data_IF_467731658303
#
_entry.id   IF_467731658303
#
_cell.length_a   1.000
_cell.length_b   1.000
_cell.length_c   1.000
_cell.angle_alpha   90.00
_cell.angle_beta   90.00
_cell.angle_gamma   90.00
#
_symmetry.space_group_name_H-M   'P 1'
#
loop_
_entity.id
_entity.type
_entity.pdbx_description
1 polymer ?
#
# COMPACT_ATOMS: atom_id res chain seq x y z
N UNK A 1 8.14 -11.92 16.64
CA UNK A 1 8.10 -10.62 15.09
C UNK A 1 8.19 -11.59 13.56
N UNK A 2 7.81 -11.33 12.27
CA UNK A 2 8.44 -12.27 11.52
C UNK A 2 9.37 -11.12 10.72
N UNK A 3 10.63 -11.81 11.09
CA UNK A 3 11.90 -11.04 10.17
C UNK A 3 12.17 -11.55 8.92
N UNK A 4 11.44 -12.47 7.88
CA UNK A 4 11.79 -12.63 6.49
C UNK A 4 10.74 -11.95 5.57
N UNK A 5 11.08 -11.12 5.02
CA UNK A 5 10.05 -10.05 3.83
C UNK A 5 10.73 -10.95 2.22
N UNK A 6 10.52 -11.86 2.21
CA UNK A 6 10.11 -12.32 0.84
C UNK A 6 8.70 -12.36 0.04
N UNK A 7 8.56 -11.38 -0.77
CA UNK A 7 7.63 -11.60 -1.80
C UNK A 7 8.10 -12.09 -3.38
N UNK A 8 7.42 -13.65 -3.63
CA UNK A 8 8.15 -13.91 -5.57
C UNK A 8 7.21 -12.75 -6.18
N UNK A 9 7.33 -12.29 -6.68
CA UNK A 9 6.66 -11.23 -8.05
C UNK A 9 6.70 -12.81 -8.94
N UNK A 10 5.90 -12.96 -9.77
CA UNK A 10 5.07 -13.89 -11.07
C UNK A 10 5.05 -13.09 -11.92
N UNK A 11 6.09 -12.52 -12.96
CA UNK A 11 5.73 -11.25 -13.70
C UNK A 11 5.68 -11.87 -15.36
N UNK A 12 6.18 -13.31 -15.26
CA UNK A 12 5.92 -13.57 -17.07
C UNK A 12 4.57 -13.94 -16.56
N UNK A 13 3.63 -14.06 -18.10
CA UNK A 13 2.72 -14.10 -18.20
C UNK A 13 2.01 -15.62 -18.63
N UNK A 14 2.98 -16.54 -18.94
CA UNK A 14 3.03 -18.01 -19.07
C UNK A 14 3.44 -18.73 -18.31
N UNK A 15 3.34 -18.38 -16.56
CA UNK A 15 3.92 -19.27 -15.84
C UNK A 15 2.32 -20.22 -14.81
N UNK A 16 2.83 -21.30 -14.29
CA UNK A 16 2.02 -21.61 -13.77
C UNK A 16 2.92 -22.41 -12.72
N UNK A 17 1.77 -22.04 -11.10
CA UNK A 17 2.62 -22.12 -10.02
C UNK A 17 1.84 -23.28 -9.59
N UNK A 18 3.05 -24.41 -9.01
CA UNK A 18 2.71 -25.51 -8.31
C UNK A 18 3.34 -26.21 -6.99
N UNK A 19 2.66 -27.16 -5.73
CA UNK A 19 3.40 -27.53 -5.08
C UNK A 19 4.12 -28.66 -5.01
N UNK A 20 5.29 -28.74 -4.97
CA UNK A 20 6.06 -29.75 -4.74
C UNK A 20 6.74 -30.15 -3.23
N UNK A 21 6.71 -31.04 -2.61
CA UNK A 21 6.77 -31.04 -0.96
C UNK A 21 6.68 -29.51 -0.45
N UNK A 22 7.93 -28.72 0.46
CA UNK A 22 7.63 -27.34 0.93
C UNK A 22 8.09 -26.17 -0.13
N UNK A 23 8.04 -26.55 -1.31
CA UNK A 23 8.35 -25.79 -2.64
C UNK A 23 7.27 -25.08 -3.74
N UNK A 24 7.56 -23.98 -3.91
CA UNK A 24 6.17 -23.32 -5.07
C UNK A 24 7.32 -23.54 -6.46
N UNK A 25 7.15 -24.23 -7.15
CA UNK A 25 7.46 -24.60 -8.32
C UNK A 25 6.73 -23.71 -9.39
N UNK A 26 7.42 -22.73 -10.59
CA UNK A 26 7.04 -22.16 -11.91
C UNK A 26 7.36 -23.19 -12.70
N UNK A 27 6.44 -23.14 -13.18
CA UNK A 27 6.39 -24.20 -14.45
C UNK A 27 5.88 -23.54 -15.98
N UNK A 28 6.46 -23.47 -16.98
CA UNK A 28 6.16 -23.09 -18.42
C UNK A 28 6.53 -24.30 -19.04
N UNK A 29 4.91 -24.30 -19.57
CA UNK A 29 5.03 -25.67 -20.76
C UNK A 29 5.19 -27.23 -20.25
N UNK A 30 5.09 -27.15 -19.05
CA UNK A 30 4.87 -28.08 -18.30
C UNK A 30 6.10 -28.37 -17.98
N UNK A 31 7.67 -27.94 -17.77
CA UNK A 31 8.53 -27.77 -17.82
C UNK A 31 8.93 -26.57 -16.14
N UNK A 32 9.59 -27.62 -15.12
CA UNK A 32 10.23 -26.29 -13.50
C UNK A 32 11.42 -25.34 -14.33
N UNK A 33 11.05 -24.13 -14.45
CA UNK A 33 12.07 -23.17 -14.99
C UNK A 33 12.31 -22.80 -13.38
N UNK A 34 11.63 -22.42 -12.19
CA UNK A 34 12.38 -22.28 -11.05
C UNK A 34 11.66 -22.73 -9.79
N UNK A 35 12.18 -22.59 -8.84
CA UNK A 35 12.08 -23.22 -7.33
C UNK A 35 12.13 -22.64 -6.29
N UNK A 36 11.36 -22.43 -5.86
CA UNK A 36 10.81 -20.94 -4.32
C UNK A 36 10.87 -22.07 -2.78
N UNK A 37 11.51 -22.32 -2.10
CA UNK A 37 10.91 -22.63 -0.99
C UNK A 37 9.86 -21.75 0.35
N UNK A 38 8.54 -22.09 0.02
CA UNK A 38 8.01 -21.52 0.56
C UNK A 38 7.91 -21.00 2.24
N UNK A 39 8.62 -21.93 3.39
CA UNK A 39 9.04 -20.87 4.50
C UNK A 39 10.27 -19.68 4.17
N UNK A 40 10.24 -19.64 3.26
CA UNK A 40 11.01 -18.10 3.14
C UNK A 40 10.40 -17.29 2.33
N UNK A 41 8.99 -17.34 1.69
CA UNK A 41 8.18 -16.55 1.52
C UNK A 41 7.26 -15.83 2.25
N UNK A 42 6.95 -15.07 1.92
CA UNK A 42 5.85 -13.88 2.82
C UNK A 42 4.49 -14.13 2.44
N UNK A 43 4.92 -13.74 0.88
CA UNK A 43 3.53 -13.53 0.07
C UNK A 43 3.84 -13.74 -1.66
N UNK A 44 2.65 -14.54 -2.39
CA UNK A 44 3.24 -14.52 -3.75
C UNK A 44 2.50 -13.64 -4.67
N UNK A 45 2.68 -12.87 -5.28
CA UNK A 45 1.91 -11.70 -6.21
C UNK A 45 2.26 -12.28 -7.91
N UNK A 46 0.80 -13.16 -8.38
CA UNK A 46 1.73 -13.51 -9.59
C UNK A 46 0.70 -12.84 -10.67
N UNK A 47 1.25 -12.25 -11.76
CA UNK A 47 0.67 -11.45 -13.27
C UNK A 47 0.37 -12.36 -14.15
N UNK A 48 0.30 -14.17 -13.58
CA UNK A 48 0.63 -14.96 -14.96
C UNK A 48 -0.98 -15.09 -14.82
N UNK A 49 -1.33 -15.29 -16.28
CA UNK A 49 -2.80 -15.90 -16.26
C UNK A 49 -2.87 -17.55 -16.30
N UNK A 50 -1.59 -18.35 -16.46
CA UNK A 50 -2.08 -19.94 -15.87
C UNK A 50 -2.38 -20.35 -14.60
N UNK A 51 -2.18 -19.08 -13.99
CA UNK A 51 -3.01 -19.41 -12.19
C UNK A 51 -1.78 -20.49 -11.35
N UNK A 52 -2.41 -21.00 -10.72
CA UNK A 52 -1.56 -21.59 -9.42
C UNK A 52 -2.64 -23.02 -9.14
N UNK A 53 -1.64 -24.26 -8.77
CA UNK A 53 -2.33 -25.57 -7.82
C UNK A 53 -3.29 -24.87 -6.86
N UNK A 54 -4.47 -25.89 -7.10
CA UNK A 54 -5.45 -26.21 -5.55
C UNK A 54 -4.42 -26.49 -4.26
N UNK A 55 -3.55 -26.80 -4.45
CA UNK A 55 -2.43 -27.96 -3.29
C UNK A 55 -1.65 -26.39 -3.03
N UNK A 56 -1.08 -25.86 -3.57
CA UNK A 56 -0.35 -24.63 -3.39
C UNK A 56 -0.84 -23.55 -3.10
N UNK A 57 -2.52 -23.15 -3.28
CA UNK A 57 -3.44 -22.40 -2.93
C UNK A 57 -3.71 -22.73 -1.24
N UNK A 58 -3.85 -24.11 -1.27
CA UNK A 58 -4.37 -24.80 0.07
C UNK A 58 -3.11 -24.14 1.30
N UNK A 59 -1.62 -24.47 0.53
CA UNK A 59 -0.73 -24.47 1.43
C UNK A 59 -0.65 -23.31 2.25
N UNK A 60 -0.13 -22.55 0.88
CA UNK A 60 0.02 -20.97 1.06
C UNK A 60 -1.10 -20.40 2.15
N UNK A 61 -2.16 -20.47 2.46
CA UNK A 61 -3.58 -20.70 3.14
C UNK A 61 -3.11 -20.80 4.52
N UNK A 62 -2.60 -22.12 4.71
CA UNK A 62 -1.90 -22.62 5.62
C UNK A 62 -1.53 -21.87 6.39
N UNK A 63 -0.38 -21.89 5.70
CA UNK A 63 1.17 -21.02 6.51
C UNK A 63 0.96 -19.73 6.39
N UNK A 64 -0.60 -18.70 6.10
CA UNK A 64 -0.75 -17.67 6.40
C UNK A 64 0.59 -16.55 5.25
N UNK A 65 0.87 -17.31 4.35
CA UNK A 65 1.23 -17.12 2.92
C UNK A 65 0.32 -16.40 1.88
N UNK A 66 0.74 -14.62 2.06
CA UNK A 66 -0.62 -14.48 0.47
C UNK A 66 -0.38 -14.85 -0.40
N UNK A 67 -1.24 -15.23 -1.18
CA UNK A 67 -1.13 -15.70 -2.53
C UNK A 67 -2.21 -14.47 -3.58
N UNK A 68 -1.73 -13.76 -4.23
CA UNK A 68 -2.62 -13.25 -4.81
C UNK A 68 -2.71 -13.35 -6.47
N UNK A 69 -3.73 -12.74 -7.23
CA UNK A 69 -3.55 -12.78 -8.53
C UNK A 69 -3.90 -11.26 -9.17
N UNK A 70 -3.10 -10.98 -10.25
CA UNK A 70 -3.29 -9.71 -10.41
C UNK A 70 -3.06 -10.13 -12.13
N UNK A 71 -3.90 -9.39 -13.14
CA UNK A 71 -3.52 -8.88 -14.34
C UNK A 71 -2.12 -8.54 -15.14
N UNK A 72 -1.54 -9.20 -15.84
CA UNK A 72 -0.74 -8.35 -16.51
C UNK A 72 -0.35 -7.09 -16.46
N UNK A 73 -1.48 -6.34 -16.08
CA UNK A 73 -0.95 -4.75 -16.54
C UNK A 73 -1.52 -4.48 -15.13
N UNK A 74 -1.25 -5.26 -13.86
CA UNK A 74 -1.18 -4.73 -12.25
C UNK A 74 -2.77 -4.66 -11.49
N UNK A 75 -3.80 -4.86 -12.12
CA UNK A 75 -4.97 -4.78 -12.05
C UNK A 75 -5.16 -6.12 -11.15
N UNK A 76 -5.49 -5.92 -9.73
CA UNK A 76 -6.00 -6.92 -8.81
C UNK A 76 -7.34 -7.93 -8.99
N UNK A 77 -6.71 -9.37 -9.30
CA UNK A 77 -8.06 -10.16 -9.96
C UNK A 77 -8.19 -11.04 -8.42
N UNK A 78 -7.58 -11.50 -7.63
CA UNK A 78 -8.25 -12.21 -6.77
C UNK A 78 -7.12 -12.80 -5.88
N UNK A 79 -7.28 -13.31 -4.22
CA UNK A 79 -6.56 -13.58 -3.70
C UNK A 79 -6.95 -15.13 -3.24
N UNK A 80 -6.36 -15.45 -2.55
CA UNK A 80 -6.40 -17.12 -1.90
C UNK A 80 -6.74 -16.57 -0.27
N UNK A 81 -7.73 -16.81 0.07
CA UNK A 81 -8.52 -16.85 1.57
C UNK A 81 -8.63 -17.99 2.12
N UNK A 82 -7.63 -19.16 3.09
CA UNK A 82 -8.05 -19.81 3.83
C UNK A 82 -9.34 -20.25 4.52
N UNK A 83 -9.38 -21.26 5.42
CA UNK A 83 -10.57 -21.08 6.56
C UNK A 83 -10.03 -19.50 7.23
N UNK A 84 -11.72 -19.47 7.94
CA UNK A 84 -11.05 -18.33 8.46
C UNK A 84 -10.98 -18.87 10.03
N UNK A 85 -9.74 -18.63 10.20
CA UNK A 85 -8.87 -18.99 11.20
C UNK A 85 -8.75 -17.41 11.97
N UNK A 86 -8.70 -17.34 13.03
CA UNK A 86 -8.70 -16.84 14.40
C UNK A 86 -9.90 -15.79 15.05
N UNK A 87 -9.18 -15.15 16.25
CA UNK A 87 -10.46 -15.15 17.02
C UNK A 87 -11.75 -13.97 16.84
N UNK A 88 -12.83 -15.04 16.29
CA UNK A 88 -14.63 -14.59 16.54
C UNK A 88 -14.78 -13.89 17.01
N UNK A 89 -14.13 -13.53 18.77
CA UNK A 89 -14.76 -12.22 19.11
C UNK A 89 -14.06 -10.93 18.81
N UNK A 90 -12.58 -11.23 17.64
CA UNK A 90 -12.28 -9.88 17.26
C UNK A 90 -13.03 -9.36 15.99
N UNK A 91 -13.62 -10.61 15.26
CA UNK A 91 -14.15 -9.82 14.24
C UNK A 91 -15.50 -9.54 14.78
N UNK A 92 -16.10 -9.80 15.50
CA UNK A 92 -17.29 -9.87 16.05
C UNK A 92 -17.49 -8.00 16.60
N UNK A 93 -16.17 -7.96 17.30
CA UNK A 93 -16.27 -6.63 17.70
C UNK A 93 -16.02 -5.51 16.57
N UNK A 94 -14.56 -5.96 15.61
CA UNK A 94 -14.78 -5.14 14.45
C UNK A 94 -16.26 -4.74 13.73
N UNK A 95 -17.11 -5.43 13.59
CA UNK A 95 -18.38 -5.44 12.83
C UNK A 95 -19.25 -4.63 13.92
N UNK A 96 -19.15 -4.66 15.59
CA UNK A 96 -20.09 -3.54 16.28
C UNK A 96 -19.50 -2.69 15.67
N UNK A 97 -18.10 -2.18 15.81
CA UNK A 97 -17.39 -0.80 15.70
C UNK A 97 -18.05 -0.09 14.61
N UNK A 98 -17.77 -0.84 13.53
CA UNK A 98 -18.05 -0.87 11.94
C UNK A 98 -19.33 -0.07 11.67
N UNK A 99 -20.52 -0.64 12.79
CA UNK A 99 -21.85 0.12 12.88
C UNK A 99 -22.20 0.97 14.00
N UNK A 100 -21.15 1.16 14.62
CA UNK A 100 -21.36 2.89 15.43
C UNK A 100 -20.27 3.79 14.58
N UNK A 101 -21.11 4.47 14.23
CA UNK A 101 -20.40 5.90 13.55
C UNK A 101 -19.33 6.79 14.18
N UNK A 102 -19.55 7.11 15.75
CA UNK A 102 -18.98 7.26 16.49
C UNK A 102 -17.51 6.71 16.86
N UNK A 103 -17.97 5.62 17.14
CA UNK A 103 -16.70 4.53 17.57
C UNK A 103 -15.83 4.17 15.58
N UNK A 104 -16.47 4.54 14.67
CA UNK A 104 -15.55 4.33 13.70
C UNK A 104 -14.83 5.59 13.41
N UNK A 105 -15.56 6.74 14.15
CA UNK A 105 -14.45 7.92 13.71
C UNK A 105 -13.27 8.13 14.52
N UNK A 106 -13.56 7.19 15.64
CA UNK A 106 -12.53 7.10 16.58
C UNK A 106 -11.25 6.76 16.13
N UNK A 107 -11.57 5.94 15.33
CA UNK A 107 -10.22 4.84 14.68
C UNK A 107 -9.67 5.59 13.53
N UNK A 108 -10.80 5.96 12.32
CA UNK A 108 -10.66 6.55 11.52
C UNK A 108 -10.11 7.87 11.46
N UNK A 109 -10.49 8.79 12.10
CA UNK A 109 -9.41 10.10 12.73
C UNK A 109 -8.08 9.93 12.75
N UNK A 110 -7.46 8.47 13.75
CA UNK A 110 -6.35 8.38 14.05
C UNK A 110 -5.54 8.11 12.55
N UNK A 111 -5.90 7.02 11.77
CA UNK A 111 -5.55 6.93 10.53
C UNK A 111 -5.08 8.16 9.69
N UNK A 112 -6.27 9.09 9.82
CA UNK A 112 -6.23 10.58 8.75
C UNK A 112 -4.89 11.13 9.29
N UNK A 113 -5.46 11.37 10.75
CA UNK A 113 -3.64 12.09 11.71
C UNK A 113 -2.79 11.36 10.88
N UNK A 114 -2.47 10.25 10.69
CA UNK A 114 -1.47 9.34 10.59
C UNK A 114 -0.82 9.50 9.00
N UNK A 115 -2.25 9.58 7.74
CA UNK A 115 -1.75 10.19 6.51
C UNK A 115 -1.52 11.81 6.23
N UNK A 116 -2.03 12.76 7.17
CA UNK A 116 -1.68 13.95 7.35
C UNK A 116 -0.27 14.44 7.48
N UNK A 117 -0.14 13.54 9.00
CA UNK A 117 1.45 14.08 9.86
C UNK A 117 2.39 13.45 8.18
N UNK A 118 2.10 11.75 7.78
CA UNK A 118 3.21 11.55 6.47
C UNK A 118 3.43 12.43 5.55
N UNK A 119 1.96 13.00 5.15
CA UNK A 119 1.84 13.85 3.70
C UNK A 119 3.15 15.25 4.46
N UNK A 120 3.07 15.91 5.38
CA UNK A 120 3.44 16.89 5.52
C UNK A 120 5.19 17.06 5.93
N UNK A 121 5.41 15.61 6.82
CA UNK A 121 6.76 14.85 6.65
C UNK A 121 7.45 14.30 5.38
N UNK A 122 6.32 13.68 4.20
CA UNK A 122 6.98 13.99 3.02
C UNK A 122 7.50 15.25 2.54
N UNK A 123 6.86 16.24 2.13
CA UNK A 123 6.70 17.53 1.90
C UNK A 123 8.23 18.17 2.35
N UNK A 124 8.25 18.18 4.19
CA UNK A 124 9.22 18.81 4.52
C UNK A 124 10.67 17.86 4.56
N UNK A 125 10.64 16.89 4.52
CA UNK A 125 11.74 16.00 3.73
C UNK A 125 12.27 16.65 2.23
N UNK A 126 11.29 16.77 1.06
CA UNK A 126 11.90 17.21 0.19
C UNK A 126 12.45 18.56 -0.08
N UNK A 127 12.18 19.63 1.40
CA UNK A 127 12.44 21.31 1.21
C UNK A 127 13.72 21.18 2.15
N UNK A 128 14.02 20.22 3.05
CA UNK A 128 15.69 20.02 3.69
C UNK A 128 16.43 19.38 2.90
N UNK A 129 15.98 18.47 1.90
CA UNK A 129 17.09 17.52 1.06
C UNK A 129 17.53 18.22 -0.40
N UNK A 130 16.27 18.80 -0.29
CA UNK A 130 16.71 19.65 -1.83
C UNK A 130 16.29 21.19 -2.05
N UNK A 131 16.31 21.58 -0.55
CA UNK A 131 16.40 23.36 -0.56
C UNK A 131 16.02 24.55 -2.01
N UNK A 132 17.49 24.13 -2.51
CA UNK A 132 17.89 25.07 -3.70
C UNK A 132 16.76 25.05 -4.40
N UNK A 133 16.41 23.59 -4.86
CA UNK A 133 15.44 23.06 -5.92
C UNK A 133 13.83 23.51 -5.89
N UNK A 134 13.83 23.44 -4.51
CA UNK A 134 12.25 23.85 -5.16
C UNK A 134 11.90 25.12 -4.01
N UNK A 135 13.14 25.90 -4.19
CA UNK A 135 12.70 27.25 -3.24
C UNK A 135 11.34 28.23 -4.14
N UNK A 136 10.57 28.68 -2.91
CA UNK A 136 9.34 29.33 -3.42
C UNK A 136 8.51 28.56 -4.47
N UNK A 137 8.13 27.02 -4.36
CA UNK A 137 7.34 26.39 -4.74
C UNK A 137 6.13 26.34 -4.15
N UNK A 138 5.50 27.29 -2.93
CA UNK A 138 4.38 26.68 -2.12
C UNK A 138 4.81 25.29 -1.07
N UNK A 139 5.71 24.22 -1.31
CA UNK A 139 5.48 23.87 -0.48
C UNK A 139 5.26 23.63 1.15
N UNK A 140 6.23 24.68 1.64
CA UNK A 140 6.24 24.85 3.08
C UNK A 140 4.75 25.17 3.59
N UNK A 141 4.35 26.55 2.81
CA UNK A 141 3.04 26.86 3.28
C UNK A 141 1.94 25.26 2.98
N UNK A 142 1.58 24.61 1.87
CA UNK A 142 1.34 23.64 1.80
C UNK A 142 1.49 22.32 3.07
N UNK A 143 2.94 22.31 3.83
CA UNK A 143 3.19 21.50 4.44
C UNK A 143 2.65 22.15 6.02
N UNK A 144 2.53 23.19 6.39
CA UNK A 144 2.48 24.02 7.35
C UNK A 144 0.45 24.16 7.33
N UNK A 145 -0.07 24.16 6.28
CA UNK A 145 -1.92 23.65 6.50
C UNK A 145 -1.74 22.85 6.41
N UNK A 146 -1.22 21.71 5.91
CA UNK A 146 -1.82 20.00 6.43
C UNK A 146 -1.18 20.24 8.18
N UNK A 147 -0.38 20.70 8.61
CA UNK A 147 -0.45 20.59 10.46
C UNK A 147 -1.33 21.23 10.79
N UNK A 148 -1.72 22.51 10.44
CA UNK A 148 -2.65 23.50 11.13
C UNK A 148 -4.37 22.42 11.04
N UNK A 149 -4.55 21.73 10.13
CA UNK A 149 -5.71 21.22 10.08
C UNK A 149 -5.48 19.46 11.12
N UNK A 150 -4.59 19.06 11.27
CA UNK A 150 -4.36 18.06 12.49
C UNK A 150 -5.04 17.73 13.85
N UNK A 151 -5.08 19.35 14.76
CA UNK A 151 -6.61 19.62 15.46
C UNK A 151 -7.75 18.89 15.06
N UNK A 152 -8.16 19.88 14.22
CA UNK A 152 -9.35 19.21 13.38
C UNK A 152 -9.32 17.95 13.22
N UNK A 153 -8.36 16.99 12.68
CA UNK A 153 -8.79 15.91 12.69
C UNK A 153 -8.76 15.41 13.39
N UNK A 154 -8.56 15.29 14.77
CA UNK A 154 -8.40 14.86 16.14
C UNK A 154 -9.84 15.07 16.56
N UNK A 155 -10.33 16.10 16.27
CA UNK A 155 -11.19 16.67 17.24
C UNK A 155 -12.53 16.77 16.08
N UNK A 156 -12.83 15.93 14.97
CA UNK A 156 -13.73 15.43 14.04
C UNK A 156 -14.79 14.70 14.84
N UNK A 157 -15.97 14.63 14.96
CA UNK A 157 -16.90 13.56 15.45
C UNK A 157 -17.39 13.09 14.62
N UNK A 158 -17.53 13.43 13.47
CA UNK A 158 -18.46 12.59 12.42
C UNK A 158 -17.59 12.30 11.45
N UNK A 159 -17.56 11.00 10.67
CA UNK A 159 -17.01 10.42 9.58
C UNK A 159 -17.21 11.97 8.43
N UNK A 160 -18.33 11.86 8.24
CA UNK A 160 -18.40 12.86 6.66
C UNK A 160 -17.61 14.57 6.99
N UNK A 161 -17.46 15.21 8.53
CA UNK A 161 -16.01 16.17 8.51
C UNK A 161 -15.11 15.14 8.55
N UNK A 162 -14.82 14.40 8.84
CA UNK A 162 -13.54 14.04 8.62
C UNK A 162 -12.74 13.93 6.89
N UNK A 163 -14.26 13.28 6.00
CA UNK A 163 -13.77 12.63 5.38
C UNK A 163 -13.59 14.49 3.94
N UNK A 164 -14.51 15.55 4.42
CA UNK A 164 -14.45 16.88 4.32
C UNK A 164 -12.47 17.49 4.84
N UNK A 165 -12.28 17.41 6.00
CA UNK A 165 -10.78 17.88 6.13
C UNK A 165 -9.82 17.09 5.62
N UNK A 166 -10.40 15.93 5.35
CA UNK A 166 -9.08 14.92 5.00
C UNK A 166 -9.06 15.24 3.16
N UNK A 167 -9.94 15.55 2.43
CA UNK A 167 -10.28 16.04 1.27
C UNK A 167 -9.79 17.39 1.06
N UNK A 168 -9.39 18.04 1.96
CA UNK A 168 -9.12 19.81 1.81
C UNK A 168 -7.74 19.36 1.91
N UNK A 169 -7.01 18.76 2.95
CA UNK A 169 -5.53 18.39 2.70
C UNK A 169 -4.95 17.35 1.75
N UNK A 170 -6.17 17.02 1.48
CA UNK A 170 -5.19 15.83 -0.04
C UNK A 170 -5.15 16.91 -1.15
N UNK A 171 -6.13 18.10 -1.26
CA UNK A 171 -5.42 19.48 -2.48
C UNK A 171 -4.70 19.63 -2.38
N UNK A 172 -3.79 20.54 -0.92
CA UNK A 172 -3.08 20.68 -0.72
C UNK A 172 -1.65 20.41 -0.46
N UNK A 173 -1.80 18.65 -0.58
CA UNK A 173 -0.73 17.68 -0.58
C UNK A 173 -0.08 17.62 -1.99
N UNK A 174 -1.22 17.23 -3.18
CA UNK A 174 -1.74 17.05 -4.83
C UNK A 174 -1.32 18.13 -5.23
N UNK A 175 -1.49 19.16 -4.64
CA UNK A 175 -1.26 20.29 -5.41
C UNK A 175 -0.11 20.85 -5.35
N UNK A 176 0.81 20.27 -4.19
CA UNK A 176 2.42 20.62 -4.49
C UNK A 176 2.99 19.47 -5.06
N UNK A 177 2.80 18.68 -5.46
CA UNK A 177 3.26 17.19 -5.68
C UNK A 177 4.04 17.15 -6.93
N UNK A 178 3.58 17.97 -7.91
CA UNK A 178 4.72 18.17 -8.62
C UNK A 178 5.93 18.79 -9.14
N UNK A 179 5.93 19.80 -7.42
CA UNK A 179 7.62 20.45 -7.66
C UNK A 179 8.14 19.15 -6.55
N UNK A 180 7.53 18.26 -5.91
CA UNK A 180 8.88 17.09 -5.24
C UNK A 180 8.99 16.41 -6.59
N UNK A 181 8.88 16.28 -7.60
CA UNK A 181 9.26 15.57 -8.94
C UNK A 181 10.41 16.35 -9.56
N UNK A 182 11.75 16.34 -9.28
CA UNK A 182 12.79 16.90 -9.39
C UNK A 182 13.66 16.95 -10.74
N UNK A 183 13.27 15.26 -11.42
CA UNK A 183 13.91 15.27 -12.36
C UNK A 183 13.32 15.13 -13.99
N UNK A 184 13.68 15.56 -15.13
CA UNK A 184 12.88 14.71 -16.13
C UNK A 184 11.18 15.60 -16.07
N UNK A 185 10.95 16.85 -15.82
CA UNK A 185 9.72 17.06 -15.59
C UNK A 185 8.92 17.17 -17.13
N UNK A 186 9.45 17.28 -18.13
CA UNK A 186 9.13 17.20 -19.47
C UNK A 186 8.38 15.79 -19.78
N UNK A 187 9.16 14.94 -19.29
CA UNK A 187 8.66 13.24 -19.76
C UNK A 187 7.98 12.72 -17.74
N UNK A 188 7.63 13.21 -17.02
CA UNK A 188 7.27 13.83 -15.55
C UNK A 188 6.54 14.39 -15.11
N UNK A 189 5.41 14.67 -15.09
CA UNK A 189 4.80 16.22 -14.51
C UNK A 189 3.40 15.43 -13.44
N UNK A 190 3.02 15.86 -13.12
CA UNK A 190 1.87 15.98 -12.28
C UNK A 190 0.78 16.88 -12.07
N UNK A 191 0.40 17.20 -13.17
CA UNK A 191 -0.90 18.26 -13.04
C UNK A 191 -2.74 17.58 -12.15
N UNK A 192 -2.43 16.74 -11.42
CA UNK A 192 -3.05 16.18 -10.44
C UNK A 192 -3.30 14.77 -10.63
N UNK A 193 -4.46 14.33 -9.21
CA UNK A 193 -4.70 12.91 -9.81
C UNK A 193 -5.81 12.40 -10.54
N UNK A 194 -5.26 11.29 -11.12
CA UNK A 194 -5.98 10.53 -12.44
C UNK A 194 -6.13 9.39 -11.96
N UNK A 195 -6.94 8.37 -12.22
CA UNK A 195 -6.58 6.96 -11.82
C UNK A 195 -7.56 5.89 -13.07
N UNK A 196 -8.50 5.76 -13.73
CA UNK A 196 -8.83 5.60 -14.41
C UNK A 196 -9.43 6.18 -15.73
N UNK A 197 -8.69 5.75 -16.57
CA UNK A 197 -7.51 5.51 -16.62
C UNK A 197 -6.40 6.34 -16.10
N UNK A 198 -5.18 6.49 -15.45
CA UNK A 198 -3.86 7.35 -15.68
C UNK A 198 -3.81 7.71 -16.37
N UNK A 199 -3.34 9.07 -16.97
CA UNK A 199 -3.05 9.94 -18.09
C UNK A 199 -1.79 10.51 -18.18
N UNK A 200 -1.10 10.68 -17.09
CA UNK A 200 0.52 10.59 -17.07
C UNK A 200 0.85 9.38 -16.30
N UNK A 201 2.68 9.12 -16.43
CA UNK A 201 3.57 8.50 -16.16
C UNK A 201 4.01 8.06 -14.23
N UNK A 202 3.53 9.41 -14.56
CA UNK A 202 3.27 9.44 -12.35
C UNK A 202 2.34 8.99 -11.49
N UNK A 203 0.96 9.32 -12.29
CA UNK A 203 -0.67 8.49 -12.25
C UNK A 203 -0.62 7.46 -12.19
N UNK A 204 0.37 6.65 -13.42
CA UNK A 204 0.38 5.30 -13.61
C UNK A 204 1.35 4.97 -12.77
N UNK A 205 2.06 5.26 -12.46
CA UNK A 205 2.95 4.54 -10.83
C UNK A 205 2.25 4.60 -9.60
N UNK A 206 1.67 5.79 -9.23
CA UNK A 206 1.12 5.77 -8.05
C UNK A 206 -0.34 4.92 -8.06
N UNK A 207 -0.72 4.75 -9.05
CA UNK A 207 -1.84 3.80 -9.15
C UNK A 207 -1.40 2.67 -8.80
N UNK A 208 -0.17 2.09 -9.32
CA UNK A 208 0.04 1.24 -9.51
C UNK A 208 0.85 0.03 -7.84
N UNK A 209 1.56 1.72 -7.63
CA UNK A 209 2.31 1.17 -5.98
C UNK A 209 1.36 1.15 -5.12
N UNK A 210 -0.07 1.91 -5.27
CA UNK A 210 -1.15 1.90 -4.32
C UNK A 210 -1.79 0.54 -4.37
N UNK A 211 -1.94 -0.21 -5.04
CA UNK A 211 -2.69 -1.22 -5.74
C UNK A 211 -1.58 -2.29 -4.92
N UNK A 212 -0.31 -2.44 -4.74
CA UNK A 212 0.67 -2.88 -4.37
C UNK A 212 0.67 -3.12 -2.74
N UNK A 213 0.62 -1.42 -2.56
CA UNK A 213 0.13 -0.96 -1.16
C UNK A 213 -0.99 -1.89 -0.36
N UNK A 214 -2.23 -1.97 -0.87
CA UNK A 214 -2.87 -1.70 -0.68
C UNK A 214 -3.46 -3.46 -0.20
N UNK A 215 -2.98 -4.30 -1.57
CA UNK A 215 -3.06 -5.84 -1.25
C UNK A 215 -1.81 -6.31 0.06
N UNK A 216 -1.00 -5.78 0.26
CA UNK A 216 0.25 -5.84 1.33
C UNK A 216 -1.02 -5.47 2.51
N UNK A 217 -1.34 -4.46 2.79
CA UNK A 217 -2.53 -4.02 4.06
C UNK A 217 -3.70 -5.41 4.13
N UNK A 218 -4.03 -5.80 3.05
CA UNK A 218 -5.17 -6.73 3.10
C UNK A 218 -4.36 -7.85 3.42
N UNK A 219 -3.42 -8.36 2.78
CA UNK A 219 -2.67 -9.52 3.58
C UNK A 219 -2.29 -9.80 5.19
N UNK A 220 -1.96 -8.09 5.64
CA UNK A 220 -1.22 -8.05 7.00
C UNK A 220 -2.89 -8.31 7.75
N UNK A 221 -3.98 -7.20 7.56
CA UNK A 221 -5.46 -7.42 8.22
C UNK A 221 -5.75 -9.21 8.80
N UNK A 222 -5.79 -9.91 6.90
CA UNK A 222 -6.06 -11.10 7.14
C UNK A 222 -5.33 -11.83 8.16
N UNK A 223 -3.91 -11.71 8.16
CA UNK A 223 -2.99 -12.49 8.75
C UNK A 223 -3.18 -12.43 10.41
N UNK A 224 -3.62 -11.24 10.73
CA UNK A 224 -4.14 -10.73 12.36
C UNK A 224 -5.86 -11.62 12.87
N UNK A 225 -6.40 -11.76 11.70
CA UNK A 225 -7.79 -12.29 11.57
C UNK A 225 -8.75 -11.25 11.67
N UNK A 226 -8.74 -9.94 11.01
CA UNK A 226 -9.54 -8.91 11.24
C UNK A 226 -10.05 -8.94 9.12
N UNK A 227 -11.22 -8.59 9.10
CA UNK A 227 -12.04 -9.06 7.94
C UNK A 227 -11.40 -7.21 7.22
N UNK A 228 -10.92 -7.49 6.00
CA UNK A 228 -9.88 -6.53 4.97
C UNK A 228 -11.07 -5.73 4.54
N UNK A 229 -12.43 -6.46 4.45
CA UNK A 229 -13.60 -5.39 3.85
C UNK A 229 -14.54 -4.55 3.88
N UNK A 230 -14.44 -4.94 5.77
CA UNK A 230 -15.39 -3.92 6.71
C UNK A 230 -14.37 -2.91 7.71
N UNK A 231 -14.31 -1.67 7.05
CA UNK A 231 -13.31 -0.53 7.33
C UNK A 231 -14.56 0.42 8.09
N UNK A 232 -13.68 1.52 8.67
CA UNK A 232 -14.25 2.57 9.29
C UNK A 232 -14.51 4.05 8.43
N UNK A 233 -13.60 4.13 7.69
CA UNK A 233 -13.57 5.47 7.17
C UNK A 233 -14.20 5.04 6.03
N UNK A 234 -13.81 4.26 4.97
CA UNK A 234 -14.08 3.80 3.46
C UNK A 234 -15.84 3.14 4.18
N UNK A 235 -16.63 3.59 3.26
CA UNK A 235 -18.04 2.89 3.31
C UNK A 235 -17.67 1.57 2.73
N UNK A 236 -18.69 0.98 3.44
CA UNK A 236 -18.72 -0.58 2.73
C UNK A 236 -19.51 -0.48 1.06
N UNK A 237 -18.83 -1.46 0.02
CA UNK A 237 -19.36 -1.83 -0.80
C UNK A 237 -18.85 -3.57 -1.38
N UNK A 238 -19.94 -4.03 -2.12
CA UNK A 238 -19.62 -5.03 -2.55
C UNK A 238 -17.81 -5.03 -3.60
N UNK A 239 -17.07 -5.67 -3.50
CA UNK A 239 -16.28 -6.08 -3.83
C UNK A 239 -14.60 -5.17 -3.23
N UNK A 240 -14.82 -3.78 -2.51
CA UNK A 240 -14.13 -3.17 -1.91
C UNK A 240 -13.58 -3.65 -0.54
N UNK A 241 -11.96 -3.63 -0.38
CA UNK A 241 -11.21 -3.87 0.75
C UNK A 241 -11.29 -2.53 1.66
N UNK A 242 -12.42 -1.95 2.14
CA UNK A 242 -12.63 -1.12 2.55
C UNK A 242 -11.28 -1.13 3.46
N UNK A 243 -11.38 -1.57 4.89
CA UNK A 243 -10.22 -1.34 5.93
C UNK A 243 -9.10 -1.54 5.52
N UNK A 244 -8.75 -2.12 4.34
CA UNK A 244 -7.09 -2.49 3.89
C UNK A 244 -7.07 -0.98 3.45
N UNK A 245 -7.94 0.11 2.50
CA UNK A 245 -7.74 1.21 2.08
C UNK A 245 -7.57 2.30 3.60
N UNK A 246 -8.45 1.77 4.02
CA UNK A 246 -8.02 2.24 5.61
C UNK A 246 -7.00 2.62 6.50
N UNK A 247 -6.66 1.25 6.20
CA UNK A 247 -4.80 0.96 7.02
C UNK A 247 -3.69 1.57 6.24
N UNK A 248 -4.21 1.61 4.82
CA UNK A 248 -3.28 1.60 3.26
C UNK A 248 -2.92 3.34 3.83
N UNK A 249 -4.28 4.17 3.98
CA UNK A 249 -4.41 5.74 4.26
C UNK A 249 -2.84 6.70 4.97
N UNK A 250 -2.59 5.42 5.95
CA UNK A 250 -1.12 6.77 7.03
C UNK A 250 -0.42 5.91 6.13
N UNK A 251 0.27 5.26 5.35
CA UNK A 251 1.56 4.46 4.61
C UNK A 251 1.51 4.83 3.34
N UNK A 252 0.29 5.88 2.56
CA UNK A 252 0.64 6.29 1.30
C UNK A 252 1.78 6.95 0.88
N UNK A 253 1.57 8.24 1.82
CA UNK A 253 3.04 8.99 1.23
C UNK A 253 4.14 8.47 1.46
N UNK A 254 4.16 7.92 2.75
CA UNK A 254 6.09 7.76 2.96
C UNK A 254 6.40 6.30 2.64
N UNK A 255 5.58 5.27 2.08
CA UNK A 255 5.52 4.07 1.48
C UNK A 255 5.61 4.67 -0.29
N UNK A 256 4.07 4.32 -0.37
CA UNK A 256 4.03 4.79 -2.16
C UNK A 256 4.36 5.83 -2.87
N UNK A 257 3.84 7.66 -2.12
CA UNK A 257 4.28 8.22 -2.81
C UNK A 257 5.79 8.66 -2.80
N UNK A 258 6.84 8.07 -1.58
CA UNK A 258 8.03 8.73 -1.30
C UNK A 258 8.60 7.61 -2.37
N UNK A 259 8.17 6.67 -2.72
CA UNK A 259 8.54 5.48 -3.60
C UNK A 259 8.72 6.50 -5.56
N UNK A 260 7.69 6.43 -5.27
CA UNK A 260 7.48 7.01 -7.03
C UNK A 260 8.26 8.09 -7.27
N UNK A 261 8.42 9.28 -6.29
CA UNK A 261 9.38 10.24 -6.12
C UNK A 261 10.57 9.97 -6.54
N UNK A 262 11.00 8.69 -5.91
CA UNK A 262 12.22 8.33 -5.56
C UNK A 262 12.60 7.49 -6.83
N UNK A 263 11.83 6.64 -7.85
CA UNK A 263 12.39 6.11 -8.34
C UNK A 263 12.13 7.72 -10.03
N UNK A 264 11.38 8.49 -9.86
CA UNK A 264 11.56 9.86 -10.47
C UNK A 264 13.22 10.53 -10.62
N UNK A 265 13.47 11.13 -8.73
CA UNK A 265 14.40 11.64 -8.83
C UNK A 265 15.72 11.21 -9.19
N UNK A 266 15.64 9.56 -8.19
CA UNK A 266 17.16 8.78 -9.03
C UNK A 266 17.10 8.21 -10.45
N UNK A 267 15.93 8.49 -11.14
CA UNK A 267 16.34 8.18 -12.64
C UNK A 267 16.51 6.69 -12.77
N UNK A 268 15.55 5.83 -12.01
CA UNK A 268 15.37 4.33 -11.76
C UNK A 268 14.75 4.05 -13.01
N UNK A 269 13.34 5.23 -13.29
CA UNK A 269 12.39 4.94 -14.08
C UNK A 269 12.75 6.06 -15.45
N UNK A 270 11.98 5.08 -16.75
CA UNK A 270 12.74 6.38 -17.87
C UNK A 270 11.18 6.08 -18.64
N UNK A 271 11.29 6.81 -19.90
CA UNK A 271 9.82 7.47 -20.60
C UNK A 271 9.70 5.98 -21.63
N UNK A 272 10.59 5.41 -21.48
CA UNK A 272 10.63 3.84 -22.35
C UNK A 272 10.17 2.82 -21.16
N UNK A 273 10.45 2.93 -20.63
CA UNK A 273 9.39 1.47 -19.46
C UNK A 273 7.85 2.20 -18.98
N UNK A 274 7.20 2.70 -20.25
CA UNK A 274 5.75 3.10 -20.21
C UNK A 274 5.57 3.07 -21.90
N UNK A 275 4.09 3.12 -22.18
CA UNK A 275 3.35 2.79 -23.04
C UNK A 275 2.00 3.83 -23.11
N UNK A 276 1.80 4.11 -24.09
CA UNK A 276 0.47 5.02 -24.13
C UNK A 276 -0.71 4.69 -24.96
N UNK A 277 -1.55 3.95 -24.65
CA UNK A 277 -2.95 3.47 -25.14
C UNK A 277 -4.04 4.57 -26.21
N UNK A 278 -4.31 3.83 -27.30
CA UNK A 278 -5.12 4.98 -27.63
C UNK A 278 -6.17 5.77 -27.01
N UNK A 279 -6.85 4.91 -25.88
CA UNK A 279 -7.39 5.68 -25.05
C UNK A 279 -7.10 6.49 -24.34
N UNK A 280 -5.47 7.22 -24.39
CA UNK A 280 -4.61 7.67 -23.47
C UNK A 280 -4.09 7.57 -21.85
N UNK A 281 -4.45 6.17 -22.19
CA UNK A 281 -4.04 5.56 -20.49
C UNK A 281 -2.30 5.48 -20.95
N UNK A 282 -2.14 5.67 -19.81
CA UNK A 282 -0.58 5.69 -19.34
C UNK A 282 -0.29 4.32 -18.80
N UNK A 283 0.75 3.27 -19.37
CA UNK A 283 0.57 1.98 -18.39
C UNK A 283 2.02 1.90 -18.76
N UNK A 284 2.54 1.20 -17.43
CA UNK A 284 3.63 0.84 -17.48
C UNK A 284 4.01 -0.78 -18.40
N UNK A 285 4.89 -0.74 -19.44
CA UNK A 285 5.44 -2.13 -20.63
C UNK A 285 5.53 -2.99 -19.45
N UNK A 286 6.03 -4.25 -19.50
CA UNK A 286 6.76 -5.15 -19.11
C UNK A 286 8.03 -5.31 -18.32
N UNK A 287 9.05 -4.78 -19.14
CA UNK A 287 9.90 -4.35 -18.31
C UNK A 287 10.08 -3.26 -17.34
N UNK A 288 9.63 -1.82 -17.77
CA UNK A 288 8.95 -0.91 -17.14
C UNK A 288 8.48 -1.48 -15.00
N UNK A 289 7.54 -2.76 -15.74
CA UNK A 289 6.82 -3.15 -14.74
C UNK A 289 7.52 -3.97 -13.64
N UNK A 290 8.43 -5.02 -14.43
CA UNK A 290 9.69 -5.85 -13.59
C UNK A 290 10.34 -5.16 -13.02
N UNK A 291 11.46 -4.03 -13.34
CA UNK A 291 12.23 -2.87 -12.67
C UNK A 291 11.73 -1.97 -11.57
N UNK A 292 9.79 -1.62 -11.90
CA UNK A 292 9.36 -1.41 -10.86
C UNK A 292 8.89 -2.27 -9.19
N UNK A 293 8.89 -3.69 -9.54
CA UNK A 293 8.40 -4.29 -9.32
C UNK A 293 9.77 -4.96 -7.93
N UNK A 294 10.84 -5.06 -8.74
CA UNK A 294 12.20 -5.71 -7.98
C UNK A 294 12.16 -4.13 -7.55
N UNK A 295 12.08 -3.09 -7.43
CA UNK A 295 12.92 -1.82 -6.80
C UNK A 295 11.49 -1.57 -5.53
N UNK A 296 10.33 -2.32 -5.63
CA UNK A 296 9.80 -2.36 -4.83
C UNK A 296 10.13 -2.98 -3.78
N UNK A 297 10.69 -4.33 -4.32
CA UNK A 297 10.54 -5.27 -3.18
C UNK A 297 11.94 -5.05 -2.53
N UNK A 298 13.36 -4.31 -2.90
CA UNK A 298 14.39 -3.92 -2.62
C UNK A 298 14.05 -2.86 -1.37
N UNK A 299 12.91 -1.77 -1.49
CA UNK A 299 12.21 -0.75 -0.44
C UNK A 299 11.80 -1.57 0.58
N UNK A 300 11.33 -2.36 0.15
CA UNK A 300 10.56 -3.27 1.28
C UNK A 300 11.20 -4.11 2.54
N UNK A 301 12.51 -4.54 1.71
CA UNK A 301 14.08 -5.10 2.40
C UNK A 301 14.61 -3.37 3.13
N UNK A 302 14.26 -2.39 2.92
CA UNK A 302 15.23 -1.89 3.80
C UNK A 302 14.55 -1.40 5.04
N UNK A 303 15.28 -0.94 6.41
CA UNK A 303 15.16 -1.02 7.20
C UNK A 303 14.63 0.06 7.39
N UNK A 304 13.79 0.50 8.96
CA UNK A 304 13.16 1.57 9.45
C UNK A 304 13.23 1.32 11.06
N UNK A 305 13.44 1.97 11.72
CA UNK A 305 12.73 2.58 13.18
C UNK A 305 11.20 2.85 13.44
N UNK A 306 10.50 1.56 13.52
CA UNK A 306 9.17 1.51 13.81
C UNK A 306 8.48 2.81 15.04
N UNK A 307 7.86 3.69 14.45
CA UNK A 307 7.63 4.97 15.46
C UNK A 307 7.19 4.48 16.86
N UNK A 308 6.24 4.16 16.99
CA UNK A 308 5.57 2.92 18.45
C UNK A 308 6.16 2.14 18.70
N UNK A 309 7.07 1.32 18.34
CA UNK A 309 7.24 -0.02 19.00
C UNK A 309 8.71 -0.21 19.30
N UNK A 310 9.86 1.52 18.74
CA UNK A 310 10.79 1.99 18.72
C UNK A 310 12.24 0.57 18.39
N UNK A 311 11.54 -0.04 17.42
CA UNK A 311 11.95 -1.35 16.95
C UNK A 311 12.29 -1.38 15.36
N UNK A 312 13.75 -1.76 14.98
CA UNK A 312 13.95 -1.82 13.65
C UNK A 312 13.46 -2.77 13.07
N UNK A 313 12.86 -2.37 11.73
CA UNK A 313 12.26 -3.46 11.31
C UNK A 313 11.58 -3.08 9.67
N UNK A 314 12.34 -4.34 8.58
CA UNK A 314 11.66 -3.94 7.25
C UNK A 314 10.26 -3.43 7.04
N UNK A 315 10.71 -1.95 6.01
CA UNK A 315 9.58 -1.29 5.72
C UNK A 315 8.20 -2.31 5.54
N UNK A 316 8.27 -3.53 4.83
CA UNK A 316 6.99 -4.28 4.19
C UNK A 316 6.80 -5.19 5.69
N UNK A 317 7.36 -5.21 6.39
CA UNK A 317 6.57 -5.62 7.74
C UNK A 317 6.01 -4.54 8.22
N UNK A 318 5.92 -3.17 7.83
CA UNK A 318 5.33 -2.21 8.67
C UNK A 318 3.65 -1.98 8.36
N UNK A 319 2.91 -2.49 7.48
CA UNK A 319 1.58 -2.82 6.99
C UNK A 319 1.03 -4.30 8.22
N UNK A 320 1.57 -5.42 8.28
CA UNK A 320 1.69 -6.34 9.49
C UNK A 320 1.82 -5.65 10.85
N UNK A 321 2.65 -5.08 11.12
CA UNK A 321 3.03 -4.24 12.85
C UNK A 321 1.52 -3.40 12.62
N UNK A 322 0.88 -2.71 11.90
CA UNK A 322 0.06 -1.90 12.04
C UNK A 322 -1.23 -2.39 12.28
N UNK A 323 -1.40 -3.66 11.58
CA UNK A 323 -2.84 -4.58 11.56
C UNK A 323 -2.67 -4.98 13.03
N UNK A 324 -1.22 -5.55 13.39
CA UNK A 324 -1.78 -5.93 14.62
C UNK A 324 -1.63 -4.99 16.01
N UNK A 325 -1.17 -3.81 15.86
CA UNK A 325 -1.85 -2.68 16.60
C UNK A 325 -2.97 -2.06 16.52
N UNK A 326 -3.68 -2.68 15.54
CA UNK A 326 -5.41 -2.23 15.21
C UNK A 326 -5.94 -3.08 15.83
N UNK A 327 -5.57 -4.68 16.31
CA UNK A 327 -6.37 -5.68 16.37
C UNK A 327 -6.39 -5.91 18.10
N UNK A 328 -4.71 -5.66 18.65
CA UNK A 328 -5.05 -5.03 19.99
C UNK A 328 -6.09 -3.85 20.23
N UNK A 329 -5.95 -2.57 19.43
CA UNK A 329 -6.70 -1.92 19.68
C UNK A 329 -8.32 -2.49 19.96
N UNK A 330 -9.04 -2.69 18.68
CA UNK A 330 -10.25 -3.68 19.15
C UNK A 330 -10.45 -4.92 19.53
N UNK A 331 -9.71 -5.39 20.50
CA UNK A 331 -9.84 -5.93 21.59
C UNK A 331 -9.81 -5.09 22.73
N UNK A 332 -9.52 -4.11 23.16
CA UNK A 332 -9.02 -3.79 24.37
C UNK A 332 -7.93 -3.38 24.87
N UNK A 333 -7.13 -4.57 23.84
CA UNK A 333 -5.55 -4.63 25.06
C UNK A 333 -4.79 -2.61 24.52
N UNK A 334 -5.06 -2.02 23.87
CA UNK A 334 -4.76 -0.78 23.94
C UNK A 334 -6.06 0.33 23.73
N UNK A 335 -5.56 1.23 24.49
CA UNK A 335 -6.64 2.38 24.78
C UNK A 335 -6.72 3.20 23.77
N UNK A 336 -6.41 2.99 22.47
CA UNK A 336 -6.16 3.48 21.37
C UNK A 336 -5.65 2.87 19.94
N UNK A 337 -5.49 3.31 18.87
CA UNK A 337 -5.06 2.84 17.58
C UNK A 337 -3.57 3.94 17.52
N UNK A 338 -2.66 3.57 17.81
CA UNK A 338 -0.97 4.21 17.12
C UNK A 338 -0.95 4.14 15.69
N UNK A 339 -1.12 5.26 14.73
CA UNK A 339 -1.22 5.67 13.66
C UNK A 339 0.67 5.54 13.23
N UNK A 340 0.82 5.15 12.36
CA UNK A 340 2.64 4.75 12.17
C UNK A 340 2.63 6.66 11.37
N UNK A 341 3.93 6.97 12.20
CA UNK A 341 4.16 8.81 12.26
C UNK A 341 5.79 8.44 11.69
N UNK A 342 6.02 8.83 10.57
CA UNK A 342 7.21 8.55 9.97
C UNK A 342 7.99 10.29 10.00
N UNK A 343 9.06 9.70 10.49
CA UNK A 343 9.83 10.89 10.99
C UNK A 343 11.12 11.38 9.64
#
# INVERSE_FOLDING_TARGET
MKQLLNTLFVTSEDIYLSLEGENVLANRDKEVVARYPLHTLQSIVSFSYPGASPALMGKCAQYGIGLAFCSPRGRFLARVCGESSGNVLLRREQYRIADDPARCCQIARTMIFGKLSNGAASIQRTLRDHALRVQDCGLEDAASDIRQMLPQILAAADPDTLRGLEGVAATAYFGVFDHMLLNRKEEFFFHGRNRRPPLDRVNAMLSFAYSLLAHDCASALESVGLDSYVGFLHQDRPGRQSLALDLMEELRACMADRFVLTLVNNRMIRPEDFQVQDSGAVLLTDDGRQKFLKTWQERKQETITHPYLQEKIPWGLVPYVQALLLARCLRGDLDGYPPFLWK
#
